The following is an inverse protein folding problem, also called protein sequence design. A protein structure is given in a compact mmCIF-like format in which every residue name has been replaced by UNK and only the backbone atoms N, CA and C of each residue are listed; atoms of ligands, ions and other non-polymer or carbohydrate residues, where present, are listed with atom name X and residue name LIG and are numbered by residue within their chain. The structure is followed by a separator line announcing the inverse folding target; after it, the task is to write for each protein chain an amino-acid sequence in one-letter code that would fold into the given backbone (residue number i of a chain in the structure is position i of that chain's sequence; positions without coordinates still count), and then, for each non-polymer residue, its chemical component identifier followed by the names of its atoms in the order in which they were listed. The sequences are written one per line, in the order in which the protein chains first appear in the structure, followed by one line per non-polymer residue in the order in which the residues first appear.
data_IF_995163549265
#
_entry.id   IF_995163549265
#
_cell.length_a   1.000
_cell.length_b   1.000
_cell.length_c   1.000
_cell.angle_alpha   90.00
_cell.angle_beta   90.00
_cell.angle_gamma   90.00
#
_symmetry.space_group_name_H-M   'P 1'
#
loop_
_entity.id
_entity.type
_entity.pdbx_description
1 polymer ?
#
# COMPACT_ATOMS: atom_id res chain seq x y z
N UNK A 1 15.24 -8.78 -3.06
CA UNK A 1 14.89 -7.14 -2.54
C UNK A 1 15.76 -6.40 -3.40
N UNK A 2 16.92 -6.99 -2.96
CA UNK A 2 18.33 -5.70 -3.03
C UNK A 2 18.04 -4.77 -4.74
N UNK A 3 17.80 -5.48 -6.19
CA UNK A 3 17.13 -5.41 -7.45
C UNK A 3 15.88 -3.98 -7.36
N UNK A 4 15.16 -4.46 -6.45
CA UNK A 4 13.48 -3.59 -6.18
C UNK A 4 14.22 -2.39 -5.06
N UNK A 5 14.92 -2.52 -4.07
CA UNK A 5 15.34 -1.66 -2.88
C UNK A 5 16.17 -0.44 -4.11
N UNK A 6 17.23 -1.07 -4.74
CA UNK A 6 17.98 0.33 -5.88
C UNK A 6 17.38 0.99 -6.47
N UNK A 7 16.43 0.38 -7.14
CA UNK A 7 15.12 0.93 -7.94
C UNK A 7 14.64 2.08 -7.33
N UNK A 8 13.99 1.56 -6.39
CA UNK A 8 13.11 2.52 -5.47
C UNK A 8 13.86 4.13 -4.53
N UNK A 9 15.19 3.16 -4.79
CA UNK A 9 16.09 4.24 -3.91
C UNK A 9 16.36 5.50 -5.28
N UNK A 10 16.71 4.71 -6.33
CA UNK A 10 16.91 5.66 -7.64
C UNK A 10 16.25 6.35 -7.90
N UNK A 11 14.56 6.10 -7.65
CA UNK A 11 13.40 6.73 -8.40
C UNK A 11 13.51 7.78 -7.53
N UNK A 12 13.67 8.33 -6.31
CA UNK A 12 13.50 9.38 -4.92
C UNK A 12 15.36 9.79 -4.52
N UNK A 13 16.56 9.34 -5.40
CA UNK A 13 17.61 9.09 -5.22
C UNK A 13 17.86 10.63 -3.76
N UNK A 14 17.43 12.02 -4.88
CA UNK A 14 17.82 13.20 -4.02
C UNK A 14 17.28 13.19 -2.28
N UNK A 15 15.75 12.70 -2.03
CA UNK A 15 15.30 12.63 -1.22
C UNK A 15 16.56 11.84 0.00
N UNK A 16 16.59 10.97 -0.26
CA UNK A 16 17.53 9.67 0.81
C UNK A 16 18.48 10.13 0.62
N UNK A 17 19.47 10.72 -0.19
CA UNK A 17 20.88 11.23 -0.07
C UNK A 17 20.49 12.10 1.26
N UNK A 18 19.51 13.24 1.05
CA UNK A 18 18.83 14.63 2.04
C UNK A 18 18.90 14.03 3.15
N UNK A 19 18.03 12.80 3.66
CA UNK A 19 17.63 12.06 4.89
C UNK A 19 18.76 11.34 4.99
N UNK A 20 19.82 11.06 4.81
CA UNK A 20 21.02 10.57 5.52
C UNK A 20 21.90 11.78 5.77
N UNK A 21 21.88 13.16 4.95
CA UNK A 21 22.52 14.04 5.40
C UNK A 21 21.92 14.55 7.02
N UNK A 22 20.59 14.67 6.90
CA UNK A 22 19.77 14.98 8.13
C UNK A 22 20.06 14.35 9.50
N UNK A 23 20.19 12.90 9.43
CA UNK A 23 20.42 11.92 10.15
C UNK A 23 21.93 12.39 11.14
N UNK A 24 22.71 12.62 10.17
CA UNK A 24 24.08 13.00 10.17
C UNK A 24 24.19 13.84 11.09
N UNK A 25 23.44 15.00 10.41
CA UNK A 25 23.22 16.44 11.49
C UNK A 25 22.89 16.36 12.56
N UNK A 26 21.61 15.59 12.51
CA UNK A 26 21.00 15.08 14.21
C UNK A 26 21.74 14.73 14.92
N UNK A 27 22.17 13.29 14.55
CA UNK A 27 23.47 12.93 15.27
C UNK A 27 24.73 13.91 15.92
N UNK A 28 24.92 14.85 14.89
CA UNK A 28 26.35 15.49 15.43
C UNK A 28 25.69 16.81 16.62
N UNK A 29 24.55 16.77 16.47
CA UNK A 29 23.90 17.72 17.26
C UNK A 29 23.13 17.34 18.36
N UNK A 30 23.66 16.13 18.51
CA UNK A 30 22.70 15.86 19.57
C UNK A 30 21.08 15.54 19.74
N UNK A 31 20.66 15.69 18.69
CA UNK A 31 19.05 15.69 18.22
C UNK A 31 18.54 14.55 18.10
N UNK A 32 18.67 13.12 19.31
CA UNK A 32 18.60 11.69 19.65
C UNK A 32 16.86 11.30 18.89
N UNK A 33 15.99 12.27 19.16
CA UNK A 33 14.65 12.01 18.88
C UNK A 33 14.54 11.81 17.64
N UNK A 34 15.50 12.75 16.98
CA UNK A 34 15.42 13.11 15.29
C UNK A 34 16.10 12.11 14.49
N UNK A 35 17.15 11.77 15.08
CA UNK A 35 18.07 10.71 14.60
C UNK A 35 17.27 9.59 14.40
N UNK A 36 16.56 9.09 15.49
CA UNK A 36 16.02 7.88 16.08
C UNK A 36 15.15 7.78 15.09
N UNK A 37 14.22 8.54 14.70
CA UNK A 37 13.16 8.41 13.53
C UNK A 37 13.44 8.41 12.54
N UNK A 38 14.65 8.85 11.73
CA UNK A 38 14.72 8.65 10.97
C UNK A 38 15.81 7.17 10.57
N UNK A 39 16.41 6.81 11.33
CA UNK A 39 17.46 5.49 11.83
C UNK A 39 15.90 4.23 11.77
N UNK A 40 14.72 4.60 12.48
CA UNK A 40 13.95 3.53 12.38
C UNK A 40 13.08 3.81 10.95
N UNK A 41 13.22 4.72 10.11
CA UNK A 41 12.38 4.71 8.98
C UNK A 41 12.91 3.79 8.46
N UNK A 42 14.85 4.21 8.39
CA UNK A 42 15.34 3.46 6.93
C UNK A 42 15.55 1.96 7.47
N UNK A 43 15.44 1.65 8.60
CA UNK A 43 15.37 0.06 9.20
C UNK A 43 14.42 -0.56 8.66
N UNK A 44 13.30 0.15 8.51
CA UNK A 44 12.19 -0.57 8.34
C UNK A 44 12.54 -0.74 6.99
N UNK A 45 12.56 1.00 6.23
CA UNK A 45 12.37 0.51 4.61
C UNK A 45 13.87 -0.58 3.76
N UNK A 46 14.41 -0.58 4.46
CA UNK A 46 16.01 -1.78 4.15
C UNK A 46 15.32 -2.96 4.52
N UNK A 47 14.34 -3.43 5.27
CA UNK A 47 14.21 -4.62 5.35
C UNK A 47 13.38 -5.26 4.42
N UNK A 48 14.54 -5.79 3.73
CA UNK A 48 13.34 -6.95 2.68
C UNK A 48 13.69 -8.05 2.35
N UNK A 49 13.08 -8.54 1.76
CA UNK A 49 12.40 -10.03 1.73
C UNK A 49 12.74 -10.51 0.39
N UNK A 50 13.80 -11.62 -0.44
CA UNK A 50 13.99 -12.15 -1.62
C UNK A 50 12.79 -12.62 -1.70
N UNK A 51 12.37 -12.86 -3.06
CA UNK A 51 11.42 -13.35 -3.64
C UNK A 51 11.75 -14.46 -5.08
N UNK A 52 11.58 -15.51 -5.39
CA UNK A 52 11.63 -16.29 -6.46
C UNK A 52 11.46 -15.54 -7.73
N UNK A 53 12.68 -15.45 -8.75
CA UNK A 53 12.54 -14.74 -10.14
C UNK A 53 10.84 -15.25 -10.47
N UNK A 54 10.57 -16.06 -10.84
CA UNK A 54 9.22 -17.08 -11.40
C UNK A 54 8.00 -16.25 -10.76
N UNK A 55 7.82 -15.85 -9.60
CA UNK A 55 6.95 -15.03 -8.46
C UNK A 55 6.86 -13.81 -9.13
N UNK A 56 8.23 -13.15 -9.32
CA UNK A 56 8.21 -12.22 -9.46
C UNK A 56 7.58 -11.26 -11.28
N UNK A 57 8.61 -12.05 -11.71
CA UNK A 57 8.10 -12.20 -13.43
C UNK A 57 6.86 -12.23 -13.31
N UNK A 58 6.05 -13.03 -13.32
CA UNK A 58 4.81 -13.79 -12.98
C UNK A 58 4.10 -12.48 -12.59
N UNK A 59 4.24 -11.86 -11.30
CA UNK A 59 3.54 -10.66 -10.87
C UNK A 59 3.89 -9.86 -12.12
N UNK A 60 4.97 -9.06 -12.42
CA UNK A 60 5.02 -7.96 -13.38
C UNK A 60 4.11 -8.73 -14.71
N UNK A 61 4.00 -9.08 -15.17
CA UNK A 61 3.42 -9.49 -16.46
C UNK A 61 1.82 -9.78 -15.90
N UNK A 62 1.21 -10.45 -15.07
CA UNK A 62 -0.17 -10.89 -14.53
C UNK A 62 -0.85 -9.36 -14.53
N UNK A 63 -0.65 -8.72 -13.05
CA UNK A 63 -0.72 -7.66 -12.29
C UNK A 63 -0.49 -6.14 -12.96
N UNK A 64 0.88 -5.96 -13.54
CA UNK A 64 1.28 -4.69 -14.36
C UNK A 64 1.20 -4.78 -16.02
N UNK A 65 1.09 -5.23 -16.35
CA UNK A 65 1.10 -5.75 -17.58
C UNK A 65 -0.45 -6.09 -18.46
N UNK A 66 -0.50 -7.28 -18.05
CA UNK A 66 -1.70 -7.71 -19.00
C UNK A 66 -3.10 -7.42 -17.78
N UNK A 67 -3.14 -7.06 -16.46
CA UNK A 67 -4.22 -6.59 -15.67
C UNK A 67 -5.19 -7.53 -16.05
N UNK A 68 -4.81 -8.94 -15.83
CA UNK A 68 -5.66 -10.02 -15.88
C UNK A 68 -7.04 -10.31 -14.52
N UNK A 69 -6.76 -9.79 -13.86
CA UNK A 69 -7.60 -9.68 -12.38
C UNK A 69 -9.00 -8.74 -13.04
N UNK A 70 -8.29 -7.49 -13.13
CA UNK A 70 -9.15 -6.27 -13.55
C UNK A 70 -9.97 -6.66 -14.90
N UNK A 71 -9.59 -7.18 -15.76
CA UNK A 71 -10.48 -7.82 -17.07
C UNK A 71 -11.01 -8.85 -16.77
N UNK A 72 -11.36 -9.82 -15.39
CA UNK A 72 -11.96 -10.88 -15.35
C UNK A 72 -11.51 -12.01 -16.14
N UNK A 73 -9.91 -11.75 -16.40
CA UNK A 73 -9.12 -13.14 -16.90
C UNK A 73 -8.06 -14.20 -15.98
N UNK A 74 -8.26 -14.16 -14.96
CA UNK A 74 -7.37 -14.26 -14.19
C UNK A 74 -8.03 -16.17 -13.47
N UNK A 75 -6.75 -16.85 -13.57
CA UNK A 75 -7.27 -18.16 -13.26
C UNK A 75 -6.66 -18.84 -11.98
N UNK A 76 -7.56 -19.39 -11.18
CA UNK A 76 -6.67 -19.95 -9.97
C UNK A 76 -6.71 -21.76 -10.16
N UNK A 77 -5.37 -22.26 -10.52
CA UNK A 77 -5.32 -23.99 -10.54
C UNK A 77 -6.82 -24.28 -11.99
N UNK A 78 -6.52 -23.25 -13.07
CA UNK A 78 -7.35 -23.78 -14.10
C UNK A 78 -8.49 -23.22 -14.15
N UNK A 79 -8.94 -22.75 -12.99
CA UNK A 79 -10.55 -22.76 -12.87
C UNK A 79 -10.42 -20.69 -12.75
N UNK A 80 -11.49 -20.33 -13.40
CA UNK A 80 -11.41 -18.58 -13.26
C UNK A 80 -12.10 -17.74 -12.19
N UNK A 81 -11.55 -17.04 -12.23
CA UNK A 81 -11.92 -16.27 -10.82
C UNK A 81 -12.78 -15.18 -11.01
N UNK A 82 -14.29 -15.55 -10.56
CA UNK A 82 -15.47 -14.40 -10.49
C UNK A 82 -15.26 -13.70 -8.86
N UNK A 83 -14.96 -12.27 -9.47
CA UNK A 83 -15.05 -11.39 -8.08
C UNK A 83 -16.30 -11.10 -7.68
N UNK A 84 -17.49 -11.55 -8.41
CA UNK A 84 -18.72 -11.49 -8.27
C UNK A 84 -19.71 -12.47 -7.22
N UNK A 85 -18.44 -12.89 -7.52
CA UNK A 85 -19.38 -14.93 -6.15
C UNK A 85 -18.66 -13.95 -4.73
N UNK A 86 -18.20 -12.57 -4.67
CA UNK A 86 -17.89 -11.65 -3.05
C UNK A 86 -19.48 -11.74 -2.86
N UNK A 87 -20.46 -12.76 -1.17
CA UNK A 87 -21.40 -11.89 -1.61
C UNK A 87 -21.68 -11.57 -0.05
N UNK A 88 -20.59 -12.50 0.72
CA UNK A 88 -20.57 -12.09 2.43
C UNK A 88 -19.57 -11.56 3.07
N UNK A 89 -18.10 -11.05 2.61
CA UNK A 89 -17.64 -9.86 3.26
C UNK A 89 -17.99 -9.26 2.79
N UNK A 90 -17.57 -8.03 3.82
CA UNK A 90 -17.94 -6.45 3.35
C UNK A 90 -16.29 -5.84 2.75
N UNK A 91 -16.53 -4.89 1.69
CA UNK A 91 -15.23 -4.42 1.61
C UNK A 91 -15.23 -2.90 1.36
N UNK A 92 -13.65 -2.64 2.36
CA UNK A 92 -13.56 -1.47 2.32
C UNK A 92 -12.02 -1.03 1.88
N UNK A 93 -12.20 -0.18 1.15
CA UNK A 93 -10.88 0.34 0.41
C UNK A 93 -10.78 2.05 1.09
N UNK A 94 -9.30 1.96 1.45
CA UNK A 94 -8.32 2.85 1.55
C UNK A 94 -7.87 3.54 0.85
N UNK A 95 -7.70 4.88 0.60
CA UNK A 95 -6.62 5.49 -0.31
C UNK A 95 -5.83 6.55 0.15
N UNK A 96 -4.77 7.37 -0.05
CA UNK A 96 -4.22 8.13 0.34
C UNK A 96 -4.32 9.33 -1.00
N UNK A 97 -4.90 10.58 -0.82
CA UNK A 97 -5.02 11.70 -1.80
C UNK A 97 -3.26 11.93 -2.36
N UNK A 98 -2.20 11.57 -1.71
CA UNK A 98 -0.94 11.89 -2.07
C UNK A 98 -0.15 10.45 -2.25
N UNK A 99 -0.69 9.63 -2.36
CA UNK A 99 -0.42 8.50 -2.87
C UNK A 99 -0.12 8.06 -4.13
N UNK A 100 1.40 8.36 -4.18
CA UNK A 100 2.20 8.30 -5.65
C UNK A 100 2.81 6.75 -5.99
N UNK A 101 2.18 6.20 -5.30
CA UNK A 101 2.41 4.18 -5.19
C UNK A 101 1.32 3.63 -5.99
N UNK A 102 0.47 3.70 -5.27
CA UNK A 102 -1.01 3.41 -5.61
C UNK A 102 -1.93 4.39 -5.74
N UNK A 103 -1.76 5.00 -6.72
CA UNK A 103 -2.51 6.78 -6.93
C UNK A 103 -4.45 6.34 -6.52
N UNK A 104 -5.22 7.18 -6.34
CA UNK A 104 -6.46 7.53 -5.81
C UNK A 104 -7.39 6.89 -7.30
N UNK A 105 -8.18 6.11 -6.76
CA UNK A 105 -9.33 5.64 -8.08
C UNK A 105 -8.54 4.17 -8.20
N UNK A 106 -7.11 3.59 -8.05
CA UNK A 106 -6.77 1.91 -8.12
C UNK A 106 -7.19 1.25 -7.08
N UNK A 107 -7.92 1.35 -5.96
CA UNK A 107 -8.13 0.57 -4.97
C UNK A 107 -9.36 0.42 -5.02
N UNK A 108 -9.93 1.83 -5.40
CA UNK A 108 -11.75 2.06 -5.30
C UNK A 108 -12.33 1.57 -6.57
N UNK A 109 -11.13 1.12 -7.71
CA UNK A 109 -12.05 -0.19 -8.46
C UNK A 109 -12.12 -1.35 -7.98
N UNK A 110 -11.65 -1.62 -7.18
CA UNK A 110 -12.28 -3.36 -6.46
C UNK A 110 -13.57 -3.09 -6.14
N UNK A 111 -14.48 -2.17 -6.22
CA UNK A 111 -15.83 -1.81 -5.55
C UNK A 111 -16.88 -2.22 -7.21
N UNK A 112 -16.18 -1.88 -8.52
CA UNK A 112 -16.50 -2.17 -9.64
C UNK A 112 -17.02 -3.74 -9.92
N UNK A 113 -15.40 -4.72 -9.39
CA UNK A 113 -15.02 -6.14 -9.25
C UNK A 113 -16.23 -6.82 -8.78
N UNK A 114 -16.08 -6.77 -7.55
CA UNK A 114 -16.95 -7.14 -6.65
C UNK A 114 -18.42 -6.78 -6.58
N UNK A 115 -19.05 -7.24 -7.71
CA UNK A 115 -20.27 -6.90 -8.10
C UNK A 115 -21.92 -7.76 -7.09
N UNK A 116 -21.36 -8.56 -6.49
CA UNK A 116 -22.38 -9.55 -5.91
C UNK A 116 -22.48 -8.89 -4.77
N UNK A 117 -21.57 -7.60 -3.91
CA UNK A 117 -21.60 -7.15 -2.83
C UNK A 117 -22.86 -6.31 -2.85
N UNK A 118 -23.78 -6.08 -1.62
CA UNK A 118 -24.73 -4.93 -1.16
C UNK A 118 -24.22 -3.79 -1.46
N UNK A 119 -24.83 -2.69 -1.50
CA UNK A 119 -24.06 -1.26 -1.45
C UNK A 119 -23.81 -0.94 -0.31
N UNK A 120 -24.71 -1.32 0.93
CA UNK A 120 -24.29 -1.20 1.69
C UNK A 120 -23.28 -1.88 2.96
N UNK A 121 -22.69 -3.06 1.96
CA UNK A 121 -21.44 -3.84 2.73
C UNK A 121 -20.02 -3.13 1.57
N UNK A 122 -20.31 -1.81 1.10
CA UNK A 122 -18.91 -1.03 0.24
C UNK A 122 -19.08 0.06 0.98
N UNK A 123 -17.58 -0.06 1.52
CA UNK A 123 -17.24 1.53 1.83
C UNK A 123 -15.53 1.73 1.09
N UNK A 124 -15.57 3.27 1.00
CA UNK A 124 -14.49 3.77 0.29
C UNK A 124 -13.98 4.99 0.85
N UNK A 125 -12.94 5.37 1.92
CA UNK A 125 -12.06 6.29 2.54
C UNK A 125 -10.74 6.90 1.47
N UNK A 126 -11.10 8.15 1.48
CA UNK A 126 -9.85 8.85 0.76
C UNK A 126 -9.34 9.79 1.80
N UNK A 127 -8.26 9.41 2.34
CA UNK A 127 -7.55 9.78 3.42
C UNK A 127 -7.04 11.24 2.86
N UNK A 128 -7.29 12.47 2.88
CA UNK A 128 -6.71 13.75 2.85
C UNK A 128 -4.85 13.34 2.78
N UNK A 129 -4.19 14.18 2.16
CA UNK A 129 -3.03 14.53 2.57
C UNK A 129 -2.13 13.62 3.13
N UNK A 130 -2.37 12.38 2.86
CA UNK A 130 -1.35 11.37 3.46
C UNK A 130 -0.98 10.33 1.78
N UNK A 131 0.33 10.20 1.87
CA UNK A 131 1.06 9.53 0.57
C UNK A 131 0.73 8.28 0.88
N UNK A 132 1.57 6.99 0.75
CA UNK A 132 1.45 6.07 0.45
C UNK A 132 1.67 5.46 2.27
N UNK A 133 2.40 5.59 2.63
CA UNK A 133 3.03 5.02 3.74
C UNK A 133 1.91 5.27 4.92
N UNK A 134 1.14 6.55 5.00
CA UNK A 134 0.54 7.11 5.49
C UNK A 134 -0.56 6.55 5.36
N UNK A 135 -1.37 5.69 4.73
CA UNK A 135 -2.73 5.05 4.85
C UNK A 135 -2.95 3.80 5.99
N UNK A 136 -1.53 3.84 5.94
CA UNK A 136 -1.20 2.54 7.25
C UNK A 136 -0.21 2.74 8.19
N UNK A 137 0.40 3.60 7.94
CA UNK A 137 1.25 4.14 9.25
C UNK A 137 1.45 5.86 9.94
N UNK A 138 1.80 5.88 10.99
CA UNK A 138 1.91 7.11 11.24
C UNK A 138 0.94 7.85 11.95
N UNK A 139 0.77 9.24 12.63
CA UNK A 139 0.02 9.79 13.47
C UNK A 139 -1.45 10.01 12.78
N UNK A 140 -1.54 10.31 11.32
CA UNK A 140 -2.84 10.35 10.62
C UNK A 140 -3.28 9.24 10.34
N UNK A 141 -2.45 7.74 10.65
CA UNK A 141 -3.26 6.15 10.67
C UNK A 141 -4.13 6.34 11.67
N UNK A 142 -3.44 6.24 12.64
CA UNK A 142 -3.90 6.30 14.17
C UNK A 142 -5.16 7.16 14.74
N UNK A 143 -5.20 7.76 14.15
CA UNK A 143 -6.41 9.48 14.57
C UNK A 143 -7.54 9.11 13.75
N UNK A 144 -7.17 8.93 12.50
CA UNK A 144 -7.88 8.88 11.59
C UNK A 144 -8.44 7.79 10.54
N UNK A 145 -7.81 7.51 10.47
CA UNK A 145 -8.06 5.94 9.39
C UNK A 145 -8.54 4.67 9.74
N UNK A 146 -7.44 4.49 10.86
CA UNK A 146 -7.80 3.62 11.62
C UNK A 146 -9.17 2.95 12.71
N UNK A 147 -9.51 4.47 13.01
CA UNK A 147 -10.42 4.31 13.89
C UNK A 147 -12.14 4.15 12.74
N UNK A 148 -11.65 4.50 11.79
CA UNK A 148 -12.61 4.61 10.52
C UNK A 148 -12.57 2.63 9.75
N UNK A 149 -11.31 2.21 9.84
CA UNK A 149 -11.64 0.67 10.30
C UNK A 149 -11.67 -0.34 10.93
N UNK A 150 -11.78 0.34 11.84
CA UNK A 150 -12.27 -0.62 13.01
C UNK A 150 -13.61 -0.77 13.45
N UNK A 151 -14.09 0.49 12.76
CA UNK A 151 -15.60 0.72 13.14
C UNK A 151 -16.50 0.01 11.59
N UNK A 152 -15.53 0.19 10.72
CA UNK A 152 -16.07 -0.60 9.74
C UNK A 152 -16.33 -2.25 9.76
N UNK A 153 -15.17 -3.04 10.62
CA UNK A 153 -15.44 -4.28 10.94
C UNK A 153 -16.32 -4.39 12.37
N UNK A 154 -16.08 -3.17 12.87
CA UNK A 154 -17.03 -3.48 14.32
C UNK A 154 -18.76 -3.71 13.64
N UNK A 155 -19.08 -2.89 12.47
CA UNK A 155 -20.39 -2.65 12.18
C UNK A 155 -20.51 -3.63 10.72
N UNK A 156 -19.84 -4.59 10.27
CA UNK A 156 -19.67 -5.86 10.02
C UNK A 156 -19.55 -7.31 10.54
N UNK A 157 -19.40 -7.26 11.55
CA UNK A 157 -19.15 -8.21 12.36
C UNK A 157 -20.75 -9.58 12.54
#
# INVERSE_FOLDING_TARGET
GFMQVSAFVSMNAKRHVQGHNDLFWHMANGEESKAEAIETFYDEYFAVLDLAAEFYLETVKTVFQDYTLAKNELTYRGEPIDLGSIKRTALMTVEGERDDICAPGQTMAAHDLCTGLAPYMRTHHLQAGVGHYGVFAGKRWETQIYPQVRNFIQAHN
#
